data_IF_838273567505
#
_entry.id   IF_838273567505
#
_cell.length_a   1.000
_cell.length_b   1.000
_cell.length_c   1.000
_cell.angle_alpha   90.00
_cell.angle_beta   90.00
_cell.angle_gamma   90.00
#
_symmetry.space_group_name_H-M   'P 1'
#
loop_
_entity.id
_entity.type
_entity.pdbx_description
1 polymer ?
#
# COMPACT_ATOMS: atom_id res chain seq x y z
N UNK A 1 18.69 -28.82 -19.67
CA UNK A 1 17.38 -28.10 -19.03
C UNK A 1 16.67 -28.06 -18.18
N UNK A 2 16.39 -29.53 -18.07
CA UNK A 2 16.01 -30.12 -16.97
C UNK A 2 16.69 -28.99 -15.34
N UNK A 3 17.67 -29.22 -15.24
CA UNK A 3 18.90 -28.69 -13.59
C UNK A 3 17.96 -26.66 -13.84
N UNK A 4 17.88 -26.51 -14.95
CA UNK A 4 17.48 -24.69 -14.91
C UNK A 4 15.95 -24.34 -14.75
N UNK A 5 15.46 -25.56 -14.91
CA UNK A 5 13.88 -25.74 -15.01
C UNK A 5 13.55 -25.41 -13.10
N UNK A 6 14.61 -26.92 -13.20
CA UNK A 6 14.20 -26.96 -11.20
C UNK A 6 14.49 -25.77 -10.61
N UNK A 7 15.72 -25.35 -10.64
CA UNK A 7 16.00 -24.16 -9.73
C UNK A 7 15.18 -22.99 -9.92
N UNK A 8 14.67 -22.79 -11.26
CA UNK A 8 13.90 -21.89 -11.25
C UNK A 8 12.18 -22.08 -11.29
N UNK A 9 12.05 -23.48 -10.73
CA UNK A 9 10.53 -23.18 -10.05
C UNK A 9 10.70 -23.53 -8.54
N UNK A 10 11.94 -23.81 -8.16
CA UNK A 10 11.79 -23.53 -6.71
C UNK A 10 12.43 -22.30 -6.04
N UNK A 11 13.05 -21.02 -7.00
CA UNK A 11 13.35 -19.82 -6.98
C UNK A 11 11.90 -19.74 -6.71
N UNK A 12 10.82 -20.04 -7.92
CA UNK A 12 9.96 -19.26 -8.37
C UNK A 12 8.76 -19.62 -6.77
N UNK A 13 8.68 -20.59 -6.29
CA UNK A 13 7.35 -21.15 -4.75
C UNK A 13 8.22 -20.51 -3.88
N UNK A 14 9.35 -20.19 -3.55
CA UNK A 14 10.38 -19.28 -2.60
C UNK A 14 9.73 -18.20 -2.69
N UNK A 15 9.38 -17.23 -3.74
CA UNK A 15 8.89 -15.52 -4.05
C UNK A 15 7.61 -15.95 -4.54
N UNK A 16 6.86 -17.28 -4.32
CA UNK A 16 5.29 -17.03 -4.91
C UNK A 16 4.49 -15.86 -3.90
N UNK A 17 5.18 -14.68 -3.33
CA UNK A 17 4.16 -14.24 -2.31
C UNK A 17 3.22 -12.87 -3.05
N UNK A 18 2.07 -13.28 -3.10
CA UNK A 18 1.01 -12.66 -3.25
C UNK A 18 1.26 -10.97 -3.15
N UNK A 19 1.52 -10.48 -2.31
CA UNK A 19 1.77 -8.86 -1.81
C UNK A 19 2.79 -8.91 -2.25
N UNK A 20 4.24 -9.63 -2.62
CA UNK A 20 5.34 -9.10 -3.01
C UNK A 20 5.21 -8.86 -4.54
N UNK A 21 3.97 -9.84 -4.62
CA UNK A 21 3.69 -9.36 -6.62
C UNK A 21 2.84 -7.67 -6.72
N UNK A 22 2.59 -7.81 -5.97
CA UNK A 22 1.13 -6.79 -5.71
C UNK A 22 2.19 -5.26 -5.26
N UNK A 23 3.24 -5.64 -4.87
CA UNK A 23 3.86 -4.24 -4.12
C UNK A 23 5.19 -4.11 -5.83
N UNK A 24 5.68 -4.95 -6.75
CA UNK A 24 6.02 -5.21 -7.84
C UNK A 24 4.93 -4.53 -8.87
N UNK A 25 4.35 -4.85 -8.65
CA UNK A 25 2.83 -3.96 -9.84
C UNK A 25 2.68 -2.73 -9.57
N UNK A 26 2.80 -2.72 -8.50
CA UNK A 26 3.27 -0.50 -7.98
C UNK A 26 3.94 -0.18 -8.46
N UNK A 27 5.08 -0.36 -8.34
CA UNK A 27 6.28 -0.19 -8.49
C UNK A 27 6.47 0.49 -9.86
N UNK A 28 6.03 -0.80 -10.70
CA UNK A 28 6.57 -0.72 -11.83
C UNK A 28 5.29 0.36 -13.06
N UNK A 29 4.19 0.58 -12.26
CA UNK A 29 3.54 1.66 -12.68
C UNK A 29 3.60 2.90 -12.42
N UNK A 30 4.38 2.98 -11.31
CA UNK A 30 4.63 4.16 -10.82
C UNK A 30 5.75 5.04 -11.81
N UNK A 31 6.92 3.59 -11.97
CA UNK A 31 7.92 3.97 -12.79
C UNK A 31 7.22 4.30 -13.90
N UNK A 32 6.48 3.97 -15.19
CA UNK A 32 6.10 3.77 -16.03
C UNK A 32 5.23 5.23 -16.19
N UNK A 33 4.49 5.49 -15.07
CA UNK A 33 4.08 6.96 -15.16
C UNK A 33 4.76 7.81 -14.79
N UNK A 34 5.65 7.81 -13.94
CA UNK A 34 6.75 9.08 -14.50
C UNK A 34 7.61 9.18 -15.32
N UNK A 35 7.92 7.93 -15.96
CA UNK A 35 9.23 8.16 -16.82
C UNK A 35 8.78 7.71 -18.39
N UNK A 36 7.75 7.13 -18.56
CA UNK A 36 6.96 6.78 -19.72
C UNK A 36 5.97 7.39 -20.25
N UNK A 37 4.91 8.11 -19.78
CA UNK A 37 4.24 8.81 -20.17
C UNK A 37 3.89 10.41 -20.10
N UNK A 38 3.28 11.15 -21.21
CA UNK A 38 3.32 12.45 -21.73
C UNK A 38 2.01 13.02 -20.93
N UNK A 39 2.01 13.91 -20.00
CA UNK A 39 1.43 14.71 -19.70
C UNK A 39 0.17 14.29 -20.00
N UNK A 40 -0.56 14.44 -21.44
CA UNK A 40 -1.97 14.22 -21.98
C UNK A 40 -2.62 12.56 -21.71
N UNK A 41 -1.33 11.54 -21.75
CA UNK A 41 -1.73 10.49 -21.68
C UNK A 41 -2.01 9.76 -19.85
N UNK A 42 -1.74 10.66 -19.27
CA UNK A 42 -1.86 10.48 -17.44
C UNK A 42 -3.25 11.17 -17.56
N UNK A 43 -4.09 11.99 -18.12
CA UNK A 43 -5.20 12.25 -18.21
C UNK A 43 -6.22 11.77 -19.09
N UNK A 44 -5.52 10.34 -19.48
CA UNK A 44 -6.71 9.82 -20.18
C UNK A 44 -7.26 8.80 -19.41
N UNK A 45 -8.75 9.11 -19.08
CA UNK A 45 -9.81 8.24 -17.44
C UNK A 45 -9.51 6.83 -17.88
N UNK A 46 -9.57 6.51 -19.22
CA UNK A 46 -9.71 4.99 -19.97
C UNK A 46 -8.44 4.40 -19.58
N UNK A 47 -7.12 4.96 -19.82
CA UNK A 47 -5.66 4.19 -19.34
C UNK A 47 -5.57 4.64 -18.10
N UNK A 48 -5.94 5.45 -17.12
CA UNK A 48 -5.41 5.68 -15.87
C UNK A 48 -6.65 5.94 -15.34
N UNK A 49 -7.44 5.51 -14.35
CA UNK A 49 -8.60 6.09 -13.73
C UNK A 49 -7.92 6.92 -12.69
N UNK A 50 -9.21 8.50 -12.35
CA UNK A 50 -8.81 9.05 -11.54
C UNK A 50 -8.47 8.41 -9.74
N UNK A 51 -10.05 7.39 -10.18
CA UNK A 51 -9.61 6.62 -8.42
C UNK A 51 -10.11 5.36 -8.79
N UNK A 52 -9.12 4.11 -8.09
CA UNK A 52 -8.90 3.15 -8.00
C UNK A 52 -10.05 2.73 -7.06
N UNK A 53 -11.20 1.64 -7.27
CA UNK A 53 -11.72 0.96 -5.82
C UNK A 53 -11.16 -0.09 -5.31
N UNK A 54 -10.97 -0.71 -4.70
CA UNK A 54 -10.11 -1.39 -3.74
C UNK A 54 -11.51 -2.29 -2.75
N UNK A 55 -11.37 -3.18 -2.80
CA UNK A 55 -12.82 -3.85 -2.07
C UNK A 55 -11.93 -4.69 -1.04
N UNK A 56 -11.92 -4.60 0.13
CA UNK A 56 -11.34 -5.06 1.44
C UNK A 56 -12.18 -5.13 2.72
N UNK A 57 -11.82 -5.90 3.52
CA UNK A 57 -12.78 -6.78 4.54
C UNK A 57 -12.43 -5.69 5.66
N UNK A 58 -13.13 -5.06 6.29
CA UNK A 58 -13.16 -3.75 7.35
C UNK A 58 -12.29 -4.62 8.38
N UNK A 59 -13.29 -5.87 9.21
CA UNK A 59 -11.96 -6.41 10.01
C UNK A 59 -10.50 -6.92 10.11
N UNK A 60 -10.01 -6.88 8.66
CA UNK A 60 -8.79 -7.53 8.21
C UNK A 60 -7.64 -5.96 8.14
N UNK A 61 -8.34 -5.43 7.75
CA UNK A 61 -7.91 -3.84 7.45
C UNK A 61 -7.53 -3.37 8.98
N UNK A 62 -8.69 -3.69 10.08
CA UNK A 62 -8.61 -2.95 11.20
C UNK A 62 -7.51 -3.98 12.03
N UNK A 63 -7.23 -5.14 11.61
CA UNK A 63 -6.06 -5.99 12.24
C UNK A 63 -5.05 -5.82 11.96
N UNK A 64 -5.04 -5.26 10.85
CA UNK A 64 -3.26 -4.70 9.91
C UNK A 64 -2.60 -3.35 10.54
N UNK A 65 -4.16 -2.43 10.40
CA UNK A 65 -3.18 -1.28 11.02
C UNK A 65 -3.33 -0.92 12.25
N UNK A 66 -3.50 -2.07 13.32
CA UNK A 66 -3.30 -2.15 14.80
C UNK A 66 -2.05 -2.86 14.56
N UNK A 67 -1.73 -4.15 14.18
CA UNK A 67 -0.11 -4.55 13.83
C UNK A 67 1.19 -3.36 13.25
N UNK A 68 0.31 -2.44 12.25
CA UNK A 68 1.63 -1.85 11.78
C UNK A 68 1.76 -0.52 12.99
N UNK A 69 0.50 -0.48 13.74
CA UNK A 69 0.75 0.83 15.02
C UNK A 69 2.00 0.34 15.92
N UNK A 70 1.69 -1.30 16.02
CA UNK A 70 2.34 -1.56 17.32
C UNK A 70 3.44 -1.96 16.84
N UNK A 71 4.21 -2.06 15.83
CA UNK A 71 4.97 -2.26 14.71
C UNK A 71 5.83 -1.15 14.81
N UNK A 72 5.46 0.31 14.88
CA UNK A 72 5.75 1.42 15.09
C UNK A 72 5.63 1.75 13.31
N UNK A 73 5.16 1.48 12.69
CA UNK A 73 5.57 1.17 10.74
C UNK A 73 4.38 1.88 10.51
N UNK A 74 3.36 2.62 11.47
CA UNK A 74 2.29 3.10 10.71
C UNK A 74 2.47 4.92 10.40
N UNK A 75 3.45 5.16 9.71
CA UNK A 75 3.86 6.36 9.56
C UNK A 75 3.46 7.28 7.89
N UNK A 76 2.28 7.94 8.52
CA UNK A 76 1.59 8.70 7.27
C UNK A 76 2.12 10.11 7.41
N UNK A 77 3.00 10.33 7.86
CA UNK A 77 2.91 11.97 7.73
C UNK A 77 2.99 12.72 6.24
N UNK A 78 3.24 12.20 5.59
CA UNK A 78 2.77 12.64 4.10
C UNK A 78 1.26 12.89 4.05
N UNK A 79 0.32 12.35 4.78
CA UNK A 79 -1.01 12.94 4.14
C UNK A 79 -1.75 12.45 6.14
N UNK A 80 -1.81 13.44 6.94
CA UNK A 80 -2.63 13.40 8.09
C UNK A 80 -4.24 13.71 7.89
N UNK A 81 -4.55 14.17 6.83
CA UNK A 81 -5.94 13.89 7.23
C UNK A 81 -7.01 13.22 6.52
N UNK A 82 -5.51 12.40 5.37
CA UNK A 82 -6.41 10.77 5.04
C UNK A 82 -6.34 9.90 5.75
N UNK A 83 -4.84 10.01 6.72
CA UNK A 83 -5.01 9.01 8.07
C UNK A 83 -6.20 9.48 9.05
N UNK A 84 -6.80 10.04 9.61
CA UNK A 84 -7.84 10.47 10.38
C UNK A 84 -8.85 9.95 10.00
N UNK A 85 -8.90 10.51 8.48
CA UNK A 85 -10.44 9.92 7.85
C UNK A 85 -10.85 8.42 7.90
N UNK A 86 -9.54 7.70 7.85
CA UNK A 86 -9.42 6.30 7.81
C UNK A 86 -9.57 5.82 8.80
N UNK A 87 -8.80 6.03 10.05
CA UNK A 87 -8.98 5.58 11.53
C UNK A 87 -10.34 5.91 12.15
N UNK A 88 -11.05 7.09 11.15
CA UNK A 88 -12.60 7.36 12.13
C UNK A 88 -12.94 6.08 10.82
N UNK A 89 -12.89 5.74 9.74
CA UNK A 89 -13.87 5.05 9.08
C UNK A 89 -14.03 3.42 9.77
N UNK A 90 -12.13 3.19 10.79
CA UNK A 90 -12.09 1.52 11.13
C UNK A 90 -12.52 1.62 12.44
N UNK A 91 -13.05 3.16 12.97
CA UNK A 91 -13.58 3.35 14.29
C UNK A 91 -12.17 2.74 15.66
N UNK A 92 -10.95 3.54 14.79
CA UNK A 92 -9.71 3.37 15.94
C UNK A 92 -10.13 4.62 16.40
N UNK A 93 -9.52 4.57 17.82
CA UNK A 93 -9.40 5.55 18.24
C UNK A 93 -7.87 6.17 18.39
N UNK A 94 -7.87 7.49 18.39
CA UNK A 94 -6.52 8.05 18.31
C UNK A 94 -6.37 8.30 19.92
N UNK A 95 -5.66 7.79 20.48
CA UNK A 95 -5.23 8.15 21.62
C UNK A 95 -3.83 9.39 21.49
N UNK A 96 -5.14 10.90 21.17
CA UNK A 96 -4.28 12.12 21.29
C UNK A 96 -3.70 12.27 22.56
N UNK A 97 -2.41 11.45 22.85
CA UNK A 97 -1.58 11.52 24.04
C UNK A 97 -1.59 13.62 24.03
N UNK A 98 -1.99 13.83 25.00
CA UNK A 98 -1.75 15.41 24.96
C UNK A 98 -0.32 15.69 25.23
N UNK A 99 0.38 16.61 23.98
CA UNK A 99 1.27 17.65 24.53
C UNK A 99 0.44 18.74 25.10
N UNK A 100 0.25 18.52 26.52
CA UNK A 100 -0.06 19.81 27.25
C UNK A 100 0.73 19.71 28.13
N UNK A 101 2.43 19.76 28.71
CA UNK A 101 2.76 19.92 29.35
C UNK A 101 4.25 20.63 29.36
N UNK A 102 4.23 21.77 29.24
CA UNK A 102 5.67 22.87 29.38
C UNK A 102 5.21 24.09 29.11
N UNK A 103 4.66 24.77 30.82
CA UNK A 103 4.71 25.48 31.09
C UNK A 103 6.27 25.83 32.09
#
# INVERSE_FOLDING_TARGET
MNLLIGLLSNAIEKNNNRVSYLIQKAQILAEIELFYMLPFQRRWKEWFPEVIYYYANLDEIRKEVKAMMERKEWNADVFPELKSDLLNKLYIQQNTENKQNSD
#
